data_IF_402476997030
#
_entry.id   IF_402476997030
#
_cell.length_a   1.000
_cell.length_b   1.000
_cell.length_c   1.000
_cell.angle_alpha   90.00
_cell.angle_beta   90.00
_cell.angle_gamma   90.00
#
_symmetry.space_group_name_H-M   'P 1'
#
loop_
_entity.id
_entity.type
_entity.pdbx_description
1 polymer ?
#
# COMPACT_ATOMS: atom_id res chain seq x y z
N UNK A 1 -2.63 6.27 17.14
CA UNK A 1 -1.95 7.53 15.94
C UNK A 1 -3.84 8.33 15.58
N UNK A 2 -3.54 9.62 14.93
CA UNK A 2 -4.65 10.12 14.36
C UNK A 2 -4.93 9.91 13.43
N UNK A 3 -6.25 9.84 13.05
CA UNK A 3 -6.74 9.13 11.91
C UNK A 3 -6.41 9.44 10.46
N UNK A 4 -6.10 11.26 10.57
CA UNK A 4 -5.61 11.51 9.16
C UNK A 4 -4.37 10.95 8.97
N UNK A 5 -3.75 10.28 10.46
CA UNK A 5 -2.38 10.15 10.08
C UNK A 5 -2.33 8.81 9.49
N UNK A 6 -3.29 7.70 10.67
CA UNK A 6 -3.43 6.46 9.79
C UNK A 6 -3.85 6.29 8.25
N UNK A 7 -4.87 7.55 7.98
CA UNK A 7 -5.12 7.55 6.26
C UNK A 7 -3.78 7.48 5.28
N UNK A 8 -3.11 8.66 5.95
CA UNK A 8 -1.48 9.41 5.29
C UNK A 8 -0.59 7.94 4.98
N UNK A 9 -0.29 7.37 6.21
CA UNK A 9 0.35 6.01 6.00
C UNK A 9 -0.24 4.88 4.81
N UNK A 10 -1.36 5.30 4.88
CA UNK A 10 -2.14 3.61 4.44
C UNK A 10 -1.99 4.20 2.34
N UNK A 11 -1.72 5.48 2.24
CA UNK A 11 -1.22 5.85 0.40
C UNK A 11 -2.48 6.38 0.10
N UNK A 12 -3.54 6.85 0.96
CA UNK A 12 -4.67 7.81 0.70
C UNK A 12 -4.90 9.56 0.26
N UNK A 13 -3.67 9.68 0.21
CA UNK A 13 -3.14 10.94 -0.01
C UNK A 13 -2.53 11.63 0.57
N UNK A 14 -1.93 13.37 0.50
CA UNK A 14 -1.28 14.12 1.63
C UNK A 14 -2.12 14.01 2.55
N UNK A 15 -1.88 14.56 3.91
CA UNK A 15 -1.81 14.64 4.96
C UNK A 15 -3.14 15.73 4.90
N UNK A 16 -3.16 16.54 3.94
CA UNK A 16 -4.17 17.75 3.88
C UNK A 16 -5.48 17.05 3.09
N UNK A 17 -4.66 16.28 2.34
CA UNK A 17 -6.39 15.31 1.38
C UNK A 17 -6.86 14.22 2.26
N UNK A 18 -6.44 13.43 3.21
CA UNK A 18 -6.76 12.80 4.44
C UNK A 18 -7.59 13.74 5.23
N UNK A 19 -7.15 14.45 5.54
CA UNK A 19 -7.70 15.42 6.38
C UNK A 19 -9.32 15.75 5.92
N UNK A 20 -8.86 16.16 4.50
CA UNK A 20 -10.56 16.72 4.04
C UNK A 20 -11.25 15.78 3.98
N UNK A 21 -11.08 14.08 3.70
CA UNK A 21 -11.80 13.38 3.38
C UNK A 21 -12.37 12.72 4.64
N UNK A 22 -11.62 12.70 6.13
CA UNK A 22 -12.81 12.75 7.38
C UNK A 22 -13.36 13.92 7.47
N UNK A 23 -12.94 14.89 7.39
CA UNK A 23 -14.15 16.46 7.49
C UNK A 23 -15.37 16.45 6.54
N UNK A 24 -15.55 15.53 5.24
CA UNK A 24 -16.73 15.31 4.43
C UNK A 24 -16.94 14.52 4.82
N UNK A 25 -17.19 13.41 5.86
CA UNK A 25 -17.38 12.24 6.23
C UNK A 25 -17.16 10.90 5.26
N UNK A 26 -16.29 10.77 4.13
CA UNK A 26 -16.40 9.69 3.70
C UNK A 26 -15.29 8.67 4.10
N UNK A 27 -15.25 8.76 5.76
CA UNK A 27 -14.13 7.76 6.13
C UNK A 27 -14.92 6.96 7.06
N UNK A 28 -15.03 5.79 7.46
CA UNK A 28 -15.54 4.66 8.58
C UNK A 28 -14.34 4.14 8.91
N UNK A 29 -14.84 3.62 10.24
CA UNK A 29 -13.53 2.65 10.66
C UNK A 29 -14.80 1.74 11.33
N UNK A 30 -13.74 0.50 11.83
CA UNK A 30 -13.67 -0.46 12.21
C UNK A 30 -12.83 -0.57 13.51
N UNK A 31 -12.94 -0.81 14.25
CA UNK A 31 -12.00 -1.22 15.55
C UNK A 31 -11.79 -2.19 15.48
N UNK A 32 -10.62 -2.78 16.07
CA UNK A 32 -10.67 -4.46 16.89
C UNK A 32 -11.17 -4.73 17.66
N UNK A 33 -12.37 -5.95 17.17
CA UNK A 33 -12.98 -6.51 18.42
C UNK A 33 -14.69 -6.34 17.96
N UNK A 34 -14.95 -5.14 17.21
CA UNK A 34 -16.22 -4.29 16.93
C UNK A 34 -16.49 -4.75 15.49
N UNK A 35 -17.89 -4.89 15.46
CA UNK A 35 -18.65 -5.82 13.98
C UNK A 35 -18.96 -4.42 13.24
N UNK A 36 -18.86 -4.13 13.47
CA UNK A 36 -19.95 -2.79 12.56
C UNK A 36 -18.53 -1.68 12.40
N UNK A 37 -19.28 -0.45 11.31
CA UNK A 37 -18.08 0.22 11.16
C UNK A 37 -18.95 1.72 11.35
N UNK A 38 -18.31 3.14 11.97
CA UNK A 38 -18.60 3.98 12.33
C UNK A 38 -17.91 5.00 11.70
N UNK A 39 -18.63 6.21 11.52
CA UNK A 39 -18.53 7.53 10.97
C UNK A 39 -17.78 8.03 12.06
N UNK A 40 -16.55 8.72 11.34
CA UNK A 40 -15.53 9.54 11.98
C UNK A 40 -15.47 10.96 11.40
N UNK A 41 -15.73 12.25 11.68
CA UNK A 41 -15.94 13.12 10.81
C UNK A 41 -14.28 14.40 11.57
N UNK A 42 -14.11 13.77 12.25
CA UNK A 42 -12.36 14.89 12.94
C UNK A 42 -11.73 13.80 12.95
N UNK A 43 -10.49 14.45 11.97
CA UNK A 43 -9.18 14.37 11.28
C UNK A 43 -8.14 13.59 12.44
N UNK A 44 -8.21 14.56 13.55
CA UNK A 44 -7.24 14.75 14.67
C UNK A 44 -7.64 13.57 15.45
N UNK A 45 -8.92 12.47 15.66
CA UNK A 45 -9.48 11.76 16.39
C UNK A 45 -8.36 11.01 16.52
N UNK A 46 -8.24 10.03 17.51
CA UNK A 46 -6.87 9.24 18.07
C UNK A 46 -7.59 8.02 17.89
N UNK A 47 -7.19 7.03 17.96
CA UNK A 47 -7.64 5.39 16.77
C UNK A 47 -6.60 4.87 17.06
N UNK A 48 -6.99 3.26 17.83
CA UNK A 48 -6.01 2.53 17.75
C UNK A 48 -5.80 1.98 16.71
N UNK A 49 -4.90 1.68 15.74
CA UNK A 49 -4.48 1.27 14.54
C UNK A 49 -4.12 -0.49 14.38
N UNK A 50 -3.94 -1.11 15.67
CA UNK A 50 -4.15 -2.62 15.19
C UNK A 50 -5.41 -3.57 15.31
N UNK A 51 -5.28 -4.03 14.39
CA UNK A 51 -6.69 -4.73 14.00
C UNK A 51 -7.30 -3.37 13.41
N UNK A 52 -7.58 -2.92 12.91
CA UNK A 52 -8.25 -1.49 12.32
C UNK A 52 -8.88 -1.76 10.70
N UNK A 53 -10.03 -1.78 10.77
CA UNK A 53 -10.67 -1.51 9.29
C UNK A 53 -10.91 -0.50 9.03
N UNK A 54 -10.47 0.18 7.75
CA UNK A 54 -10.76 1.03 7.29
C UNK A 54 -12.41 1.19 5.89
N UNK A 55 -12.87 2.11 6.06
CA UNK A 55 -13.75 2.01 4.97
C UNK A 55 -13.68 3.89 4.36
N UNK A 56 -13.01 3.89 3.12
CA UNK A 56 -12.73 4.96 2.54
C UNK A 56 -13.78 5.31 1.64
N UNK A 57 -14.55 6.28 1.31
CA UNK A 57 -15.27 6.18 -0.34
C UNK A 57 -15.94 5.11 -0.18
N UNK A 58 -16.76 3.89 0.70
CA UNK A 58 -17.22 3.33 0.34
C UNK A 58 -16.73 1.78 0.25
N UNK A 59 -14.96 2.10 0.08
CA UNK A 59 -14.35 0.92 -0.10
C UNK A 59 -13.43 0.21 0.84
N UNK A 60 -13.64 -0.93 1.52
CA UNK A 60 -13.29 -1.22 3.13
C UNK A 60 -11.38 -1.14 2.70
N UNK A 61 -10.81 -1.24 3.97
CA UNK A 61 -9.04 -1.12 3.57
C UNK A 61 -8.46 -1.79 5.34
N UNK A 62 -8.29 -2.62 5.09
CA UNK A 62 -7.23 -3.00 7.00
C UNK A 62 -5.91 -2.35 6.47
N UNK A 63 -6.49 -1.86 7.59
CA UNK A 63 -4.64 -1.49 8.10
C UNK A 63 -3.69 -2.01 8.34
N UNK A 64 -2.53 -1.61 7.64
CA UNK A 64 -1.28 -2.44 7.21
C UNK A 64 0.20 -1.90 7.64
N UNK A 65 0.80 -2.18 9.02
CA UNK A 65 2.01 -0.86 8.80
C UNK A 65 2.77 -1.02 8.04
N UNK A 66 3.09 -1.71 7.35
CA UNK A 66 3.76 -2.60 6.50
C UNK A 66 2.58 -3.65 4.97
N UNK A 67 3.49 -3.14 4.00
CA UNK A 67 2.25 -4.28 3.06
C UNK A 67 3.20 -5.26 2.54
N UNK A 68 2.86 -6.27 2.25
CA UNK A 68 3.35 -7.26 1.58
C UNK A 68 2.42 -8.05 0.60
N UNK A 69 2.63 -7.88 -0.81
CA UNK A 69 1.74 -8.45 -1.73
C UNK A 69 2.38 -9.57 -2.72
N UNK A 70 2.00 -10.60 -2.76
CA UNK A 70 1.39 -11.25 -4.05
C UNK A 70 1.19 -11.13 -5.42
N UNK A 71 1.25 -11.15 -6.27
CA UNK A 71 1.11 -10.81 -7.29
C UNK A 71 1.17 -11.37 -8.84
N UNK A 72 0.09 -12.07 -9.31
CA UNK A 72 0.19 -12.84 -10.30
C UNK A 72 0.49 -12.10 -11.48
N UNK A 73 1.62 -11.72 -11.97
CA UNK A 73 1.89 -10.76 -13.21
C UNK A 73 1.80 -11.35 -14.43
N UNK A 74 0.77 -10.80 -15.03
CA UNK A 74 0.08 -11.29 -16.77
C UNK A 74 1.41 -10.82 -17.65
N UNK A 75 1.72 -11.45 -18.32
CA UNK A 75 2.59 -11.13 -19.90
C UNK A 75 2.31 -9.57 -20.06
N UNK A 76 2.99 -9.30 -21.32
CA UNK A 76 2.83 -7.42 -21.44
C UNK A 76 2.59 -6.22 -20.43
N UNK A 77 3.52 -6.70 -19.25
CA UNK A 77 3.41 -5.64 -18.09
C UNK A 77 5.09 -5.62 -17.72
N UNK A 78 5.75 -4.21 -17.54
CA UNK A 78 7.24 -3.99 -17.15
C UNK A 78 7.08 -3.45 -15.56
N UNK A 79 7.86 -4.26 -14.47
CA UNK A 79 8.38 -4.06 -13.57
C UNK A 79 8.91 -3.16 -12.79
N UNK A 80 8.35 -1.86 -13.73
CA UNK A 80 8.94 -0.55 -13.68
C UNK A 80 7.91 0.34 -13.72
N UNK A 81 8.47 1.74 -12.34
CA UNK A 81 7.59 2.46 -12.13
C UNK A 81 7.56 3.44 -13.63
N UNK A 82 8.52 3.50 -14.46
CA UNK A 82 8.75 4.20 -15.55
C UNK A 82 9.25 3.17 -16.66
N UNK A 83 7.40 2.61 -17.70
CA UNK A 83 7.67 1.68 -18.22
C UNK A 83 7.85 2.37 -19.20
N UNK A 84 8.64 1.57 -20.37
CA UNK A 84 9.12 2.13 -21.63
C UNK A 84 8.14 1.80 -22.99
N UNK A 85 7.12 0.51 -22.95
CA UNK A 85 6.76 -0.01 -24.43
C UNK A 85 5.39 -0.34 -23.33
N UNK A 86 5.29 -0.88 -22.68
CA UNK A 86 4.40 -2.05 -21.89
C UNK A 86 3.50 -1.50 -20.67
N UNK A 87 2.51 -1.45 -20.50
CA UNK A 87 2.13 -1.30 -18.85
C UNK A 87 2.65 -1.58 -17.75
N UNK A 88 2.87 -0.67 -16.71
CA UNK A 88 3.74 -1.18 -15.54
C UNK A 88 2.86 -2.00 -15.08
N UNK A 89 3.14 -2.91 -14.66
CA UNK A 89 2.38 -3.77 -13.14
C UNK A 89 2.03 -2.67 -11.99
N UNK A 90 2.38 -2.02 -11.66
CA UNK A 90 1.83 -0.91 -10.34
C UNK A 90 0.36 -0.16 -11.36
N UNK A 91 -0.01 -0.51 -12.26
CA UNK A 91 -1.41 -0.06 -13.03
C UNK A 91 -2.31 -0.55 -12.40
N UNK A 92 -1.63 -2.09 -11.89
CA UNK A 92 -2.68 -3.12 -12.00
C UNK A 92 -2.81 -3.25 -10.24
N UNK A 93 -2.80 -2.03 -9.58
CA UNK A 93 -2.65 -2.20 -7.77
C UNK A 93 -3.23 -0.88 -7.56
N UNK A 94 -4.22 -0.91 -6.25
CA UNK A 94 -4.85 0.41 -5.86
C UNK A 94 -4.09 1.79 -5.64
N UNK A 95 -4.65 2.66 -5.65
CA UNK A 95 -4.02 3.85 -5.66
C UNK A 95 -3.46 3.98 -4.57
N UNK A 96 -3.65 3.90 -2.95
CA UNK A 96 -3.54 3.85 -1.86
C UNK A 96 -2.03 2.89 -1.65
N UNK A 97 -2.16 1.86 -2.32
CA UNK A 97 -0.78 0.87 -2.31
C UNK A 97 1.08 1.76 -3.36
N UNK A 98 0.00 2.62 -4.67
CA UNK A 98 1.00 3.26 -5.16
C UNK A 98 1.32 4.49 -4.44
N UNK A 99 0.61 5.15 -2.94
CA UNK A 99 1.12 6.54 -3.07
C UNK A 99 1.26 6.07 -1.63
N UNK A 100 1.81 5.25 -0.43
CA UNK A 100 2.08 5.07 0.71
C UNK A 100 3.16 5.84 0.56
N UNK A 101 3.49 6.22 1.86
CA UNK A 101 4.62 7.14 2.41
C UNK A 101 5.61 5.83 2.47
N UNK A 102 6.96 6.33 2.04
CA UNK A 102 8.20 5.72 2.33
C UNK A 102 9.63 6.60 2.68
N UNK A 103 10.47 6.05 3.26
CA UNK A 103 11.70 6.56 3.28
C UNK A 103 12.83 6.90 1.59
N UNK A 104 12.03 6.08 1.17
CA UNK A 104 12.51 5.90 -0.11
C UNK A 104 12.21 7.26 -1.48
N UNK A 105 12.80 7.47 -2.10
CA UNK A 105 12.40 8.83 -3.16
C UNK A 105 11.39 8.05 -4.24
N UNK A 106 10.99 7.04 -4.21
CA UNK A 106 10.02 6.13 -5.06
C UNK A 106 8.79 5.86 -3.80
N UNK A 107 7.57 6.25 -3.98
CA UNK A 107 6.49 5.66 -2.88
C UNK A 107 5.87 4.61 -3.48
N UNK A 108 5.36 4.15 -2.23
CA UNK A 108 4.44 3.37 -2.62
C UNK A 108 5.05 1.79 -2.33
N UNK A 109 4.39 0.62 -2.70
CA UNK A 109 4.81 -0.56 -2.68
C UNK A 109 5.69 -1.16 -3.91
N UNK A 110 7.22 -1.47 -3.69
CA UNK A 110 8.02 -1.91 -4.79
C UNK A 110 8.27 -3.58 -5.00
N UNK A 111 8.25 -3.90 -6.38
CA UNK A 111 9.10 -4.80 -6.78
C UNK A 111 9.99 -5.78 -5.80
N UNK A 112 9.96 -6.91 -5.42
CA UNK A 112 11.30 -7.48 -4.84
C UNK A 112 11.61 -8.64 -6.15
N UNK A 113 12.40 -7.77 -6.92
CA UNK A 113 13.04 -8.94 -7.78
C UNK A 113 12.27 -8.17 -9.27
N UNK A 114 12.73 -9.02 -10.59
CA UNK A 114 12.08 -8.35 -12.09
C UNK A 114 11.60 -9.58 -12.54
N UNK A 115 10.62 -9.41 -13.35
CA UNK A 115 10.69 -10.45 -14.24
C UNK A 115 10.55 -9.61 -15.74
N UNK A 116 10.76 -10.43 -16.79
CA UNK A 116 10.56 -9.90 -18.27
C UNK A 116 9.26 -9.33 -18.74
N UNK A 117 8.80 -8.59 -19.49
CA UNK A 117 7.48 -8.16 -19.82
C UNK A 117 6.62 -9.33 -20.36
N UNK A 118 7.21 -10.18 -21.12
CA UNK A 118 7.05 -11.22 -21.43
C UNK A 118 6.37 -12.73 -20.44
N UNK A 119 7.02 -12.30 -19.46
CA UNK A 119 6.83 -13.65 -18.35
C UNK A 119 5.90 -13.41 -17.64
N UNK A 120 5.26 -14.33 -17.75
CA UNK A 120 4.00 -14.43 -16.53
C UNK A 120 5.08 -15.21 -14.93
N UNK A 121 4.34 -15.03 -13.78
CA UNK A 121 4.45 -15.72 -12.57
C UNK A 121 4.23 -14.86 -12.04
N UNK A 122 4.40 -15.23 -10.51
CA UNK A 122 4.50 -14.77 -8.64
C UNK A 122 5.62 -13.61 -8.59
N UNK A 123 5.08 -12.74 -8.44
CA UNK A 123 6.01 -11.17 -8.26
C UNK A 123 6.10 -10.62 -6.55
N UNK A 124 6.20 -10.76 -5.44
CA UNK A 124 6.46 -10.10 -4.54
C UNK A 124 6.83 -8.53 -4.15
N UNK A 125 6.10 -7.92 -3.90
CA UNK A 125 5.97 -6.70 -3.94
C UNK A 125 5.92 -5.96 -2.23
N UNK A 126 6.25 -5.03 -1.78
CA UNK A 126 6.38 -4.84 -0.59
C UNK A 126 7.08 -3.03 -0.47
N UNK A 127 6.42 -2.34 0.90
CA UNK A 127 7.02 -0.89 1.00
C UNK A 127 8.11 -1.48 2.48
N UNK A 128 8.04 -2.24 2.85
CA UNK A 128 9.05 -2.65 3.66
C UNK A 128 11.18 -2.56 3.55
N UNK A 129 11.89 -1.44 3.52
CA UNK A 129 12.73 -1.82 3.37
C UNK A 129 13.81 -2.23 3.50
N UNK A 130 13.61 -2.78 4.92
CA UNK A 130 14.74 -3.57 5.29
C UNK A 130 14.56 -5.05 4.23
N UNK A 131 13.09 -5.54 4.58
CA UNK A 131 12.83 -6.50 3.84
C UNK A 131 13.06 -6.87 2.22
N UNK A 132 12.89 -5.35 1.58
CA UNK A 132 12.83 -5.65 0.22
C UNK A 132 14.62 -5.50 0.15
N UNK A 133 15.76 -4.89 0.89
CA UNK A 133 16.89 -5.00 1.00
C UNK A 133 17.31 -6.62 1.22
N UNK A 134 17.07 -7.48 2.10
CA UNK A 134 17.63 -8.56 2.58
C UNK A 134 17.05 -9.15 1.67
N UNK A 135 15.81 -9.17 0.76
CA UNK A 135 15.60 -10.27 -0.30
C UNK A 135 16.54 -10.23 -1.57
N UNK A 136 16.44 -8.72 -2.00
CA UNK A 136 16.97 -8.32 -2.75
C UNK A 136 18.23 -8.52 -3.16
N UNK A 137 19.49 -8.25 -1.80
CA UNK A 137 20.85 -8.77 -1.99
C UNK A 137 21.54 -9.51 -1.79
N UNK A 138 22.21 -9.54 -2.98
CA UNK A 138 23.31 -10.76 -3.45
C UNK A 138 23.98 -11.20 -2.13
N UNK A 139 24.63 -10.46 -1.32
CA UNK A 139 25.29 -10.60 -0.34
C UNK A 139 24.89 -11.30 0.47
N UNK A 140 23.21 -11.88 0.95
CA UNK A 140 22.61 -12.34 1.85
C UNK A 140 22.52 -13.95 1.11
N UNK A 141 22.36 -14.06 0.29
CA UNK A 141 22.69 -15.68 -0.59
C UNK A 141 21.24 -16.02 -0.42
N UNK A 142 20.21 -15.21 -0.96
CA UNK A 142 19.19 -15.53 -0.91
C UNK A 142 19.04 -16.58 -2.00
N UNK A 143 17.93 -17.53 -2.09
CA UNK A 143 18.09 -18.27 -3.05
C UNK A 143 16.84 -18.00 -4.03
N UNK A 144 17.59 -17.91 -5.27
CA UNK A 144 16.46 -17.85 -6.23
C UNK A 144 15.60 -19.26 -6.75
N UNK A 145 14.09 -19.11 -6.71
CA UNK A 145 13.49 -20.08 -7.22
C UNK A 145 13.08 -19.62 -7.82
#
# INVERSE_FOLDING_TARGET
MQLQDILYSQGFGTRRVCAGLIQQGFVEIRPAGSATYELVTEAAADVEETGLYLKVQGVEWPYRAKAYLLLHKPAGTECSQKPSTYPSIYTLLPAALRQRPTKSAVQGVQAVGRLDQDTTGLLLLSDDGHFIHRMSSPKKHVPKV
#
